data_IF_943482589790
#
_entry.id   IF_943482589790
#
_cell.length_a   1.000
_cell.length_b   1.000
_cell.length_c   1.000
_cell.angle_alpha   90.00
_cell.angle_beta   90.00
_cell.angle_gamma   90.00
#
_symmetry.space_group_name_H-M   'P 1'
#
loop_
_entity.id
_entity.type
_entity.pdbx_description
1 polymer ?
#
# COMPACT_ATOMS: atom_id res chain seq x y z
N UNK A 1 -5.56 -4.89 -14.06
CA UNK A 1 -4.61 -5.07 -12.65
C UNK A 1 -5.31 -3.50 -11.92
N UNK A 2 -5.43 -3.86 -10.55
CA UNK A 2 -5.76 -2.99 -9.95
C UNK A 2 -4.96 -2.64 -8.71
N UNK A 3 -4.12 -1.55 -8.58
CA UNK A 3 -3.31 -1.43 -7.27
C UNK A 3 -4.07 -1.04 -5.94
N UNK A 4 -3.87 -1.25 -4.75
CA UNK A 4 -4.04 0.01 -3.58
C UNK A 4 -3.06 0.42 -2.97
N UNK A 5 -3.66 1.46 -2.66
CA UNK A 5 -2.45 2.31 -1.80
C UNK A 5 -2.55 1.79 -0.08
N UNK A 6 -1.92 2.60 0.27
CA UNK A 6 -1.90 2.10 2.12
C UNK A 6 -3.14 1.89 2.91
N UNK A 7 -3.89 3.04 2.20
CA UNK A 7 -5.24 3.63 3.44
C UNK A 7 -6.05 2.34 3.05
N UNK A 8 -6.23 1.41 1.63
CA UNK A 8 -7.63 0.65 1.22
C UNK A 8 -6.81 -0.75 1.62
N UNK A 9 -5.58 -0.95 1.82
CA UNK A 9 -5.01 -1.85 2.35
C UNK A 9 -5.29 -1.75 3.77
N UNK A 10 -4.91 -0.64 4.75
CA UNK A 10 -5.26 -0.64 6.03
C UNK A 10 -6.84 -1.43 6.00
N UNK A 11 -7.60 -0.64 5.65
CA UNK A 11 -9.03 -1.02 5.72
C UNK A 11 -9.58 -2.18 5.40
N UNK A 12 -8.66 -3.33 4.61
CA UNK A 12 -9.20 -4.61 4.19
C UNK A 12 -8.86 -4.79 5.60
N UNK A 13 -7.49 -5.06 6.38
CA UNK A 13 -6.85 -5.43 7.26
C UNK A 13 -8.13 -5.88 8.39
N UNK A 14 -9.03 -4.86 8.65
CA UNK A 14 -9.85 -4.94 9.83
C UNK A 14 -11.04 -5.75 9.71
N UNK A 15 -11.55 -6.55 10.38
CA UNK A 15 -12.18 -7.63 9.81
C UNK A 15 -13.74 -7.33 10.02
N UNK A 16 -14.07 -5.81 10.72
CA UNK A 16 -15.27 -4.97 10.13
C UNK A 16 -15.46 -3.41 10.37
N UNK A 17 -16.04 -2.81 9.44
CA UNK A 17 -16.42 -1.36 9.81
C UNK A 17 -17.15 -1.15 8.39
N UNK A 18 -17.89 0.01 8.39
CA UNK A 18 -18.69 0.95 6.65
C UNK A 18 -17.54 0.67 5.82
N UNK A 19 -16.20 1.10 6.27
CA UNK A 19 -15.92 1.43 5.15
C UNK A 19 -15.11 0.48 4.59
N UNK A 20 -14.70 -0.78 5.20
CA UNK A 20 -14.31 -2.61 5.00
C UNK A 20 -15.28 -2.90 3.84
N UNK A 21 -16.88 -2.39 4.24
CA UNK A 21 -17.86 -2.92 3.90
C UNK A 21 -18.28 -2.72 2.24
N UNK A 22 -17.94 -1.24 2.57
CA UNK A 22 -18.35 -0.68 0.55
C UNK A 22 -16.59 -1.10 0.16
N UNK A 23 -15.64 -0.98 0.71
CA UNK A 23 -14.68 -1.82 0.05
C UNK A 23 -14.87 -2.91 -0.73
N UNK A 24 -15.15 -3.94 0.32
CA UNK A 24 -15.77 -5.13 0.02
C UNK A 24 -16.83 -5.51 -0.94
N UNK A 25 -17.20 -4.24 -1.07
CA UNK A 25 -18.62 -4.52 -2.02
C UNK A 25 -17.72 -4.17 -3.30
N UNK A 26 -17.16 -3.37 -3.40
CA UNK A 26 -16.13 -3.06 -4.59
C UNK A 26 -15.19 -4.08 -5.02
N UNK A 27 -14.56 -5.01 -4.37
CA UNK A 27 -14.26 -5.56 -4.79
C UNK A 27 -15.04 -6.96 -5.62
N UNK A 28 -16.29 -7.30 -4.70
CA UNK A 28 -17.07 -8.32 -5.19
C UNK A 28 -17.72 -8.00 -6.72
N UNK A 29 -17.44 -6.61 -7.03
CA UNK A 29 -18.20 -6.35 -8.33
C UNK A 29 -16.87 -6.31 -9.37
N UNK A 30 -15.90 -6.67 -9.11
CA UNK A 30 -14.80 -6.82 -10.10
C UNK A 30 -15.40 -7.78 -10.51
N UNK A 31 -14.80 -8.11 -12.17
CA UNK A 31 -14.36 -8.93 -13.12
C UNK A 31 -13.34 -10.06 -12.21
N UNK A 32 -14.14 -11.14 -12.34
CA UNK A 32 -13.13 -12.55 -11.76
C UNK A 32 -11.62 -11.88 -12.36
N UNK A 33 -11.54 -11.59 -13.81
CA UNK A 33 -9.98 -12.06 -14.09
C UNK A 33 -9.30 -10.67 -13.82
N UNK A 34 -9.86 -9.49 -13.12
CA UNK A 34 -9.11 -8.24 -12.38
C UNK A 34 -8.66 -8.70 -11.31
N UNK A 35 -7.18 -8.23 -11.24
CA UNK A 35 -6.57 -8.98 -10.34
C UNK A 35 -5.99 -7.51 -9.64
N UNK A 36 -6.26 -8.00 -8.20
CA UNK A 36 -6.02 -6.79 -7.11
C UNK A 36 -4.67 -7.14 -6.69
N UNK A 37 -3.46 -6.13 -6.65
CA UNK A 37 -2.56 -6.50 -6.37
C UNK A 37 -1.90 -5.27 -4.82
N UNK A 38 -0.72 -4.84 -4.55
CA UNK A 38 -0.26 -3.79 -4.13
C UNK A 38 1.09 -3.57 -4.37
N UNK A 39 1.74 -2.44 -4.33
CA UNK A 39 2.87 -2.12 -4.63
C UNK A 39 4.14 -2.60 -3.05
N UNK A 40 5.37 -3.08 -3.57
CA UNK A 40 6.33 -3.16 -2.18
C UNK A 40 6.38 -1.81 -1.82
N UNK A 41 6.21 -1.02 -2.00
CA UNK A 41 6.56 0.91 -1.35
C UNK A 41 4.88 0.52 -0.68
N UNK A 42 4.11 -0.08 -0.81
CA UNK A 42 2.88 -0.05 0.14
C UNK A 42 3.39 -0.56 1.78
N UNK A 43 4.03 -1.92 0.95
CA UNK A 43 4.15 -2.28 2.47
C UNK A 43 5.55 -1.78 3.41
N UNK A 44 6.21 -1.50 2.64
CA UNK A 44 7.46 -0.59 2.99
C UNK A 44 6.80 0.76 4.16
N UNK A 45 5.88 1.24 3.37
CA UNK A 45 5.17 2.36 4.37
C UNK A 45 4.74 1.71 5.61
N UNK A 46 3.98 0.75 5.24
CA UNK A 46 3.64 -0.04 6.72
C UNK A 46 4.34 -0.69 7.71
N UNK A 47 5.95 -1.44 6.99
CA UNK A 47 6.81 -1.54 7.89
C UNK A 47 7.58 -0.57 8.67
N UNK A 48 7.63 0.64 7.89
CA UNK A 48 8.41 1.86 8.80
C UNK A 48 7.34 2.05 9.83
N UNK A 49 6.28 2.05 9.79
CA UNK A 49 5.29 3.06 10.68
C UNK A 49 5.58 1.98 12.25
N UNK A 50 4.94 0.74 12.04
CA UNK A 50 5.77 -0.66 13.15
C UNK A 50 6.77 -0.43 13.61
N UNK A 51 8.18 -0.79 12.41
CA UNK A 51 9.19 -0.36 13.26
C UNK A 51 9.65 0.79 13.59
N UNK A 52 8.66 2.20 13.69
CA UNK A 52 8.81 3.11 14.36
C UNK A 52 8.45 3.13 16.02
N UNK A 53 7.01 2.64 15.80
CA UNK A 53 6.59 2.32 16.88
C UNK A 53 7.18 1.39 18.13
N UNK A 54 7.96 0.26 17.45
CA UNK A 54 9.03 -0.43 18.08
C UNK A 54 9.93 0.57 18.74
N UNK A 55 10.46 1.50 17.76
CA UNK A 55 11.77 2.12 18.56
C UNK A 55 11.43 3.01 19.54
N UNK A 56 10.06 3.71 19.69
CA UNK A 56 9.10 4.63 20.65
C UNK A 56 9.01 4.07 21.83
N UNK A 57 9.02 2.21 22.15
CA UNK A 57 8.52 2.06 22.93
C UNK A 57 9.97 1.19 24.07
N UNK A 58 10.14 2.07 25.32
CA UNK A 58 10.88 1.33 26.03
C UNK A 58 11.34 0.18 26.44
N UNK A 59 10.24 -0.73 27.24
CA UNK A 59 10.00 -2.14 27.37
C UNK A 59 9.81 -3.39 26.35
N UNK A 60 10.29 -4.34 26.85
CA UNK A 60 10.33 -4.95 25.60
C UNK A 60 8.61 -5.70 25.83
N UNK A 61 7.84 -5.80 27.25
CA UNK A 61 6.29 -6.04 27.22
C UNK A 61 5.69 -4.77 26.26
N UNK A 62 5.79 -3.69 26.09
CA UNK A 62 5.26 -2.85 25.43
C UNK A 62 5.85 -2.97 23.72
N UNK A 63 6.54 -3.72 23.39
CA UNK A 63 6.79 -3.82 22.05
C UNK A 63 5.76 -5.26 21.49
N UNK A 64 5.52 -5.86 22.48
CA UNK A 64 4.86 -6.64 21.62
C UNK A 64 3.55 -6.78 21.25
N UNK A 65 2.97 -5.85 21.15
CA UNK A 65 1.85 -5.06 20.29
C UNK A 65 2.34 -4.95 18.99
N UNK A 66 3.57 -4.49 19.00
CA UNK A 66 4.20 -4.11 17.40
C UNK A 66 4.83 -5.13 16.67
N UNK A 67 5.15 -5.53 17.56
CA UNK A 67 6.08 -7.22 16.90
C UNK A 67 4.38 -8.23 15.99
N UNK A 68 3.49 -8.14 17.28
CA UNK A 68 2.48 -8.82 16.46
C UNK A 68 1.74 -7.86 15.29
N UNK A 69 1.98 -6.38 15.22
CA UNK A 69 1.15 -6.72 14.33
C UNK A 69 2.33 -6.11 12.94
N UNK A 70 3.15 -6.06 13.31
CA UNK A 70 4.30 -7.00 12.09
C UNK A 70 4.49 -7.99 11.67
N UNK A 71 3.77 -8.51 11.98
CA UNK A 71 3.95 -10.43 12.09
C UNK A 71 2.81 -10.37 11.15
N UNK A 72 1.51 -10.06 11.54
CA UNK A 72 0.06 -9.94 11.38
C UNK A 72 0.18 -9.39 9.81
N UNK A 73 0.85 -8.23 9.28
CA UNK A 73 1.11 -7.78 8.32
C UNK A 73 1.68 -8.88 7.16
N UNK A 74 2.60 -9.18 7.50
CA UNK A 74 3.51 -10.27 6.54
C UNK A 74 2.32 -11.30 5.85
N UNK A 75 1.47 -11.67 7.11
CA UNK A 75 -0.23 -12.24 6.68
C UNK A 75 -0.66 -12.24 5.57
N UNK A 76 -0.91 -10.47 6.00
CA UNK A 76 -1.95 -9.96 5.21
C UNK A 76 -1.93 -10.04 4.18
N UNK A 77 -0.27 -9.24 3.95
CA UNK A 77 0.19 -9.26 2.58
C UNK A 77 0.29 -10.48 1.40
N UNK A 78 0.50 -11.30 2.20
CA UNK A 78 1.09 -12.83 1.50
C UNK A 78 -0.53 -13.17 0.65
N UNK A 79 -1.56 -12.22 0.75
CA UNK A 79 -2.69 -13.23 0.24
C UNK A 79 -2.29 -12.12 -1.56
N UNK A 80 -1.70 -11.06 -1.81
CA UNK A 80 -1.72 -10.26 -2.52
C UNK A 80 -0.79 -10.24 -4.01
N UNK A 81 -0.43 -10.42 -4.69
CA UNK A 81 0.37 -10.09 -5.54
C UNK A 81 0.97 -8.78 -5.19
N UNK A 82 2.45 -8.90 -5.37
CA UNK A 82 2.85 -7.82 -4.59
C UNK A 82 4.02 -7.15 -5.89
N UNK A 83 3.94 -5.83 -6.32
CA UNK A 83 4.17 -5.34 -7.62
C UNK A 83 5.82 -4.75 -7.38
N UNK A 84 7.04 -4.99 -7.57
CA UNK A 84 8.14 -4.59 -7.15
C UNK A 84 7.82 -3.05 -7.78
N UNK A 85 8.94 -2.42 -7.27
CA UNK A 85 9.79 -0.96 -7.66
C UNK A 85 11.05 -1.61 -8.41
N UNK A 86 11.04 -1.72 -9.93
CA UNK A 86 11.90 -1.83 -10.55
C UNK A 86 12.38 -0.74 -11.44
N UNK A 87 13.21 -1.00 -12.21
CA UNK A 87 13.92 -0.14 -13.27
C UNK A 87 13.36 0.76 -14.36
N UNK A 88 12.08 0.23 -14.51
CA UNK A 88 11.39 0.73 -15.02
C UNK A 88 10.69 1.69 -14.34
N UNK A 89 10.19 1.59 -13.15
CA UNK A 89 9.27 2.13 -12.42
C UNK A 89 10.79 3.31 -11.66
N UNK A 90 11.87 3.00 -11.13
CA UNK A 90 12.57 4.12 -11.12
C UNK A 90 12.98 4.94 -12.52
N UNK A 91 13.19 4.83 -13.75
CA UNK A 91 13.11 5.45 -14.37
C UNK A 91 11.77 6.38 -14.54
N UNK A 92 10.48 5.99 -14.42
CA UNK A 92 9.21 6.77 -14.18
C UNK A 92 9.08 7.58 -13.37
N UNK A 93 9.69 7.30 -12.24
CA UNK A 93 10.23 7.74 -10.65
C UNK A 93 10.40 9.64 -11.15
N UNK A 94 11.81 9.04 -11.71
CA UNK A 94 12.27 10.09 -11.94
C UNK A 94 11.96 11.16 -12.70
N UNK A 95 11.41 10.42 -13.95
CA UNK A 95 10.23 11.74 -15.04
C UNK A 95 9.45 12.42 -14.25
N UNK A 96 8.32 11.70 -13.25
CA UNK A 96 7.62 12.12 -12.60
C UNK A 96 8.20 13.12 -11.70
N UNK A 97 9.44 13.31 -10.78
CA UNK A 97 10.60 14.15 -10.16
C UNK A 97 10.54 15.48 -10.81
N UNK A 98 11.19 15.30 -12.35
CA UNK A 98 12.18 16.21 -12.74
C UNK A 98 10.22 16.89 -13.42
N UNK A 99 9.36 16.60 -13.59
CA UNK A 99 8.26 17.52 -14.25
C UNK A 99 7.49 17.88 -12.68
N UNK A 100 7.94 17.69 -11.93
CA UNK A 100 8.01 18.80 -10.24
C UNK A 100 6.39 18.69 -10.16
N UNK A 101 5.77 17.32 -10.05
CA UNK A 101 4.54 16.58 -9.30
C UNK A 101 4.73 17.03 -7.87
N UNK A 102 3.47 17.58 -7.17
CA UNK A 102 3.83 17.90 -5.36
C UNK A 102 2.87 16.96 -4.97
N UNK A 103 3.65 15.62 -4.75
CA UNK A 103 2.79 14.88 -3.85
C UNK A 103 3.99 14.03 -3.02
N UNK A 104 3.71 13.35 -2.16
CA UNK A 104 5.18 12.67 -1.63
C UNK A 104 6.05 11.99 -2.10
N UNK A 105 6.85 11.67 -1.77
CA UNK A 105 8.06 10.74 -2.63
C UNK A 105 7.33 9.13 -2.20
N UNK A 106 6.59 8.88 -1.41
CA UNK A 106 6.22 7.58 -1.46
C UNK A 106 4.58 7.60 -2.61
N UNK A 107 3.95 8.21 -2.61
CA UNK A 107 2.76 8.49 -3.09
C UNK A 107 3.49 8.46 -4.71
N UNK A 108 4.60 9.15 -4.48
CA UNK A 108 4.78 9.20 -6.44
C UNK A 108 5.46 7.78 -6.53
N UNK A 109 6.27 6.98 -5.80
CA UNK A 109 7.00 6.05 -6.02
C UNK A 109 5.66 5.01 -6.65
N UNK A 110 4.42 4.89 -5.90
CA UNK A 110 3.52 4.34 -6.00
C UNK A 110 2.60 4.60 -7.54
N UNK A 111 2.61 5.73 -7.80
CA UNK A 111 2.12 6.17 -9.15
C UNK A 111 2.92 5.94 -9.95
N UNK A 112 4.50 5.89 -10.37
CA UNK A 112 5.59 5.74 -10.74
C UNK A 112 4.99 4.01 -11.48
N UNK A 113 4.83 2.90 -10.47
CA UNK A 113 4.62 1.63 -10.18
C UNK A 113 3.72 1.21 -10.98
N UNK A 114 2.45 1.92 -11.05
CA UNK A 114 1.31 1.69 -11.33
C UNK A 114 1.21 2.52 -13.09
N UNK A 115 1.84 3.33 -13.28
CA UNK A 115 1.91 3.89 -14.34
C UNK A 115 3.12 3.35 -15.75
N UNK A 116 3.70 2.29 -15.35
CA UNK A 116 4.79 1.63 -15.86
C UNK A 116 4.32 -0.17 -15.72
N UNK A 117 3.08 -0.62 -14.89
CA UNK A 117 2.35 -1.52 -15.11
C UNK A 117 1.05 -1.25 -15.71
N UNK A 118 0.77 -0.17 -16.42
CA UNK A 118 0.12 0.16 -16.98
C UNK A 118 -1.95 -0.57 -15.91
N UNK A 119 -1.51 0.39 -15.02
CA UNK A 119 -2.71 -0.61 -13.73
C UNK A 119 -3.56 0.76 -13.13
N UNK A 120 -4.65 0.81 -12.64
CA UNK A 120 -5.87 1.56 -11.82
C UNK A 120 -4.83 1.88 -10.72
N UNK A 121 -4.67 2.58 -10.06
CA UNK A 121 -4.34 2.99 -8.26
C UNK A 121 -5.77 3.06 -7.78
N UNK A 122 -5.83 2.48 -7.05
CA UNK A 122 -7.53 2.67 -5.74
C UNK A 122 -6.65 3.34 -4.50
N UNK A 123 -6.72 4.50 -4.54
CA UNK A 123 -6.12 5.59 -3.58
C UNK A 123 -7.57 6.27 -2.82
N UNK A 124 -7.96 6.55 -1.30
CA UNK A 124 -8.34 7.69 -1.20
C UNK A 124 -7.61 8.86 -1.29
N UNK A 125 -6.89 9.21 -1.56
CA UNK A 125 -5.75 10.56 -1.84
C UNK A 125 -6.49 10.73 -4.00
N UNK A 126 -7.37 10.39 -4.54
CA UNK A 126 -7.55 10.31 -5.49
C UNK A 126 -7.20 12.21 -6.42
N UNK A 127 -7.70 12.99 -4.97
CA UNK A 127 -7.64 14.43 -5.61
C UNK A 127 -6.14 14.93 -5.55
N UNK A 128 -5.22 14.11 -5.32
CA UNK A 128 -3.60 14.10 -5.58
C UNK A 128 -2.99 13.52 -6.55
N UNK A 129 -3.53 12.66 -7.22
CA UNK A 129 -3.27 12.35 -9.07
C UNK A 129 -3.73 12.77 -10.08
#
# INVERSE_FOLDING_TARGET
MILWDTDHATVLKYPSGIRRDRLQKRLDALPEEETVAVTIVTIEEQMRGWMASLAKERTSQRQVASYRELATLFEFFSQFAIIPFDDRAADQFDALRSAKIRIGTMDLKIAAIAMTNQSLLLTANISRL
#
